data_IF_063276816019
#
_entry.id   IF_063276816019
#
_cell.length_a   1.000
_cell.length_b   1.000
_cell.length_c   1.000
_cell.angle_alpha   90.00
_cell.angle_beta   90.00
_cell.angle_gamma   90.00
#
_symmetry.space_group_name_H-M   'P 1'
#
loop_
_entity.id
_entity.type
_entity.pdbx_description
1 polymer ?
#
# COMPACT_ATOMS: atom_id res chain seq x y z
N UNK A 1 17.82 8.01 -14.70
CA UNK A 1 16.80 7.06 -16.34
C UNK A 1 16.50 6.29 -15.33
N UNK A 2 15.26 6.00 -15.32
CA UNK A 2 14.02 4.94 -14.94
C UNK A 2 14.22 3.73 -16.16
N UNK A 3 14.66 2.87 -15.88
CA UNK A 3 14.79 1.95 -16.84
C UNK A 3 13.21 1.38 -17.60
N UNK A 4 13.50 0.26 -18.61
CA UNK A 4 11.96 0.70 -19.34
C UNK A 4 11.05 -0.66 -18.71
N UNK A 5 11.53 -1.42 -18.04
CA UNK A 5 10.73 -2.20 -17.48
C UNK A 5 10.09 -1.67 -16.18
N UNK A 6 10.14 -0.55 -15.93
CA UNK A 6 9.68 0.44 -14.51
C UNK A 6 8.88 1.02 -14.72
N UNK A 7 8.98 1.62 -16.07
CA UNK A 7 7.88 2.57 -17.12
C UNK A 7 6.82 2.32 -16.30
N UNK A 8 6.45 0.95 -16.89
CA UNK A 8 4.76 0.79 -16.77
C UNK A 8 4.42 0.11 -15.09
N UNK A 9 5.05 0.40 -14.11
CA UNK A 9 4.40 0.35 -12.89
C UNK A 9 3.82 1.12 -12.45
N UNK A 10 2.80 1.18 -11.71
CA UNK A 10 1.91 2.32 -10.91
C UNK A 10 3.11 3.33 -10.61
N UNK A 11 2.54 4.79 -10.90
CA UNK A 11 4.06 5.64 -10.18
C UNK A 11 3.69 5.55 -8.55
N UNK A 12 2.23 5.58 -8.55
CA UNK A 12 2.02 5.33 -6.93
C UNK A 12 3.50 4.56 -5.98
N UNK A 13 4.20 3.30 -6.82
CA UNK A 13 5.00 2.54 -5.97
C UNK A 13 6.22 3.48 -5.86
N UNK A 14 6.47 3.99 -6.65
CA UNK A 14 7.70 5.27 -6.87
C UNK A 14 8.01 5.67 -5.48
N UNK A 15 7.30 5.69 -4.55
CA UNK A 15 7.59 6.91 -3.30
C UNK A 15 7.70 5.42 -1.98
N UNK A 16 8.87 5.83 -0.91
CA UNK A 16 9.29 4.56 -0.13
C UNK A 16 8.59 4.27 0.74
N UNK A 17 7.23 5.36 1.17
CA UNK A 17 6.63 4.90 2.05
C UNK A 17 5.09 3.83 1.35
N UNK A 18 5.01 4.65 0.46
CA UNK A 18 3.68 3.66 -0.27
C UNK A 18 4.15 2.21 -0.57
N UNK A 19 5.68 2.42 -1.22
CA UNK A 19 5.85 0.81 -1.56
C UNK A 19 5.43 0.52 -0.08
N UNK A 20 6.60 0.80 0.87
CA UNK A 20 6.79 -0.10 1.91
C UNK A 20 5.00 -0.05 2.36
N UNK A 21 3.82 0.23 2.60
CA UNK A 21 2.62 0.15 2.73
C UNK A 21 2.40 -1.21 1.79
N UNK A 22 1.95 -0.76 0.44
CA UNK A 22 1.80 -1.92 -0.21
C UNK A 22 2.58 -3.19 -0.37
N UNK A 23 4.16 -3.36 -0.05
CA UNK A 23 4.70 -4.24 0.49
C UNK A 23 4.31 -5.53 1.38
N UNK A 24 4.02 -3.97 2.75
CA UNK A 24 3.64 -5.18 3.63
C UNK A 24 1.81 -5.45 3.69
N UNK A 25 1.03 -5.10 3.02
CA UNK A 25 -0.50 -4.96 2.54
C UNK A 25 -0.28 -6.39 1.76
N UNK A 26 0.28 -6.35 0.32
CA UNK A 26 0.37 -7.51 -0.28
C UNK A 26 0.88 -8.83 0.24
N UNK A 27 1.39 -8.83 1.46
CA UNK A 27 1.99 -10.38 2.11
C UNK A 27 0.73 -10.77 2.57
N UNK A 28 -0.31 -10.07 3.18
CA UNK A 28 -1.50 -10.46 4.10
C UNK A 28 -2.79 -10.35 3.40
N UNK A 29 -3.12 -11.65 4.05
CA UNK A 29 -4.81 -11.69 2.97
C UNK A 29 -5.71 -11.24 3.97
N UNK A 30 -5.34 -10.75 5.17
CA UNK A 30 -6.54 -10.07 5.49
C UNK A 30 -6.24 -8.61 5.86
N UNK A 31 -7.53 -7.88 6.19
CA UNK A 31 -7.53 -6.69 6.12
C UNK A 31 -6.60 -6.12 7.64
N UNK A 32 -5.64 -5.04 7.34
CA UNK A 32 -4.67 -4.95 8.82
C UNK A 32 -5.06 -3.43 9.35
N UNK A 33 -5.30 -3.49 9.95
CA UNK A 33 -5.98 -2.07 11.10
C UNK A 33 -4.45 -0.97 10.83
N UNK A 34 -5.00 0.45 11.28
CA UNK A 34 -4.03 1.41 11.14
C UNK A 34 -3.14 1.32 12.26
N UNK A 35 -3.49 1.11 13.33
CA UNK A 35 -2.23 1.25 14.62
C UNK A 35 -0.95 0.01 14.09
N UNK A 36 -1.47 -1.29 13.50
CA UNK A 36 -0.94 -2.26 13.15
C UNK A 36 0.10 -1.93 12.11
N UNK A 37 -0.42 -0.97 10.59
CA UNK A 37 0.30 -0.22 9.96
C UNK A 37 1.37 1.00 10.08
N UNK A 38 0.67 1.60 11.22
CA UNK A 38 1.72 2.48 12.19
C UNK A 38 2.79 2.18 12.84
N UNK A 39 2.60 1.09 13.75
CA UNK A 39 3.95 0.64 14.24
C UNK A 39 4.53 -0.24 13.41
N UNK A 40 4.42 -1.11 12.46
CA UNK A 40 5.16 -1.71 11.75
C UNK A 40 5.95 -1.02 10.99
N UNK A 41 5.73 0.43 10.23
CA UNK A 41 6.25 1.10 9.53
C UNK A 41 7.08 2.66 10.08
N UNK A 42 6.67 2.78 11.44
CA UNK A 42 7.23 3.63 12.10
C UNK A 42 6.87 5.04 11.31
N UNK A 43 5.65 5.28 11.08
CA UNK A 43 5.14 6.67 10.47
C UNK A 43 4.25 7.08 11.43
N UNK A 44 4.09 8.35 11.10
CA UNK A 44 3.43 9.33 12.03
C UNK A 44 1.42 8.71 11.35
N UNK A 45 0.86 9.24 12.24
CA UNK A 45 -0.69 9.66 11.54
C UNK A 45 -0.85 10.08 10.50
N UNK A 46 -0.29 11.51 10.54
CA UNK A 46 -1.17 11.87 9.27
C UNK A 46 -0.31 11.73 7.75
N UNK A 47 1.02 11.27 7.67
CA UNK A 47 2.01 10.42 6.83
C UNK A 47 1.28 9.22 6.62
N UNK A 48 0.55 8.48 7.19
CA UNK A 48 0.22 6.92 6.92
C UNK A 48 -1.39 7.78 6.21
N UNK A 49 -2.26 8.16 6.59
CA UNK A 49 -3.22 8.87 6.41
C UNK A 49 -3.68 9.10 4.97
N UNK A 50 -2.31 10.12 4.66
CA UNK A 50 -1.68 11.19 3.22
C UNK A 50 -1.85 10.10 2.14
N UNK A 51 -0.51 8.97 2.77
CA UNK A 51 -0.33 7.95 1.94
C UNK A 51 -1.26 7.15 1.54
N UNK A 52 -2.24 6.86 2.29
CA UNK A 52 -3.40 5.52 2.32
C UNK A 52 -4.55 6.09 1.61
N UNK A 53 -4.54 7.46 1.67
CA UNK A 53 -5.24 8.28 0.46
C UNK A 53 -5.17 8.34 -0.53
N UNK A 54 -4.01 8.72 -1.21
CA UNK A 54 -3.64 8.14 -2.41
C UNK A 54 -3.81 6.92 -3.14
N UNK A 55 -3.35 6.04 -2.38
CA UNK A 55 -3.40 4.74 -2.68
C UNK A 55 -4.50 4.20 -2.51
N UNK A 56 -5.78 5.08 -1.84
CA UNK A 56 -7.57 4.42 -2.36
C UNK A 56 -7.70 5.03 -3.67
N UNK A 57 -7.42 6.30 -3.84
CA UNK A 57 -8.11 6.99 -5.04
C UNK A 57 -6.99 6.51 -6.14
N UNK A 58 -6.03 5.77 -6.01
CA UNK A 58 -5.36 5.10 -7.69
C UNK A 58 -6.03 3.54 -7.68
N UNK A 59 -6.87 3.25 -6.51
CA UNK A 59 -7.37 1.70 -6.50
C UNK A 59 -6.44 0.66 -6.50
N UNK A 60 -5.79 1.18 -5.65
CA UNK A 60 -4.43 -0.55 -5.41
C UNK A 60 -4.97 -0.67 -3.59
N UNK A 61 -5.64 -0.14 -2.49
CA UNK A 61 -6.22 -0.75 -1.56
C UNK A 61 -7.39 -0.28 -1.53
N UNK A 62 -8.38 -1.17 -0.03
CA UNK A 62 -9.43 -0.60 0.17
C UNK A 62 -9.09 -0.14 1.26
N UNK A 63 -10.40 0.96 1.71
CA UNK A 63 -9.95 1.33 3.73
C UNK A 63 -11.58 1.21 3.92
N UNK A 64 -11.61 0.39 4.83
CA UNK A 64 -12.81 -0.02 5.67
C UNK A 64 -13.02 0.54 6.93
N UNK A 65 -14.04 1.51 6.84
CA UNK A 65 -13.91 2.24 9.01
C UNK A 65 -15.30 1.46 9.02
N UNK A 66 -14.68 0.87 10.65
CA UNK A 66 -15.80 0.18 11.39
C UNK A 66 -16.23 0.74 12.42
N UNK A 67 -17.11 -0.02 13.65
CA UNK A 67 -17.20 1.09 15.00
C UNK A 67 -17.31 -0.39 15.80
N UNK A 68 -16.37 -0.48 16.45
CA UNK A 68 -16.13 -1.46 17.58
C UNK A 68 -16.15 -0.79 19.17
N UNK A 69 -16.85 -1.57 19.90
CA UNK A 69 -16.66 -0.64 21.22
C UNK A 69 -16.54 0.55 21.44
N UNK A 70 -17.34 1.20 20.51
CA UNK A 70 -17.86 2.73 20.28
C UNK A 70 -16.47 3.52 20.08
N UNK A 71 -16.07 2.51 19.19
CA UNK A 71 -14.16 3.41 18.69
C UNK A 71 -14.75 3.24 17.07
N UNK A 72 -13.59 4.23 16.28
CA UNK A 72 -14.42 3.74 15.14
C UNK A 72 -12.87 2.51 14.69
N UNK A 73 -12.68 1.59 14.09
CA UNK A 73 -11.71 1.54 14.02
C UNK A 73 -11.45 1.00 12.07
N UNK A 74 -10.44 1.84 11.87
CA UNK A 74 -9.93 1.67 10.22
C UNK A 74 -8.96 0.59 10.08
N UNK A 75 -9.52 -0.09 8.91
CA UNK A 75 -8.55 -1.13 8.28
C UNK A 75 -8.71 -0.99 6.25
N UNK A 76 -7.18 -1.82 6.09
CA UNK A 76 -6.89 -1.55 4.85
C UNK A 76 -6.33 -3.24 4.51
N UNK A 77 -7.34 -2.89 3.45
CA UNK A 77 -6.76 -4.57 2.30
C UNK A 77 -6.25 -4.12 0.95
N UNK A 78 -5.34 -4.72 0.71
CA UNK A 78 -4.82 -4.88 -0.70
C UNK A 78 -5.89 -5.19 -1.83
N UNK A 79 -6.09 -4.34 -2.72
CA UNK A 79 -7.14 -4.76 -3.63
C UNK A 79 -6.63 -5.54 -5.23
N UNK A 80 -6.90 -6.49 -5.97
CA UNK A 80 -6.40 -7.34 -6.75
C UNK A 80 -5.56 -6.12 -7.62
N UNK A 81 -5.76 -4.70 -8.14
CA UNK A 81 -5.41 -4.13 -8.88
C UNK A 81 -4.12 -4.03 -7.91
N UNK A 82 -3.91 -3.42 -6.38
CA UNK A 82 -2.93 -3.15 -5.56
C UNK A 82 -2.15 -4.20 -5.87
N UNK A 83 -2.34 -5.57 -5.82
CA UNK A 83 -1.79 -7.09 -6.09
C UNK A 83 -0.73 -7.56 -7.08
N UNK A 84 -1.38 -6.45 -8.77
CA UNK A 84 -0.84 -6.79 -9.50
C UNK A 84 0.04 -5.74 -9.85
N UNK A 85 -0.20 -4.29 -9.13
CA UNK A 85 1.34 -3.38 -9.34
C UNK A 85 1.99 -3.87 -8.76
N UNK A 86 2.15 -4.33 -7.24
CA UNK A 86 3.06 -5.13 -6.43
C UNK A 86 4.29 -5.98 -7.30
N UNK A 87 3.33 -6.95 -8.12
CA UNK A 87 4.32 -8.10 -8.68
C UNK A 87 4.56 -7.72 -10.23
N UNK A 88 4.14 -6.64 -10.64
CA UNK A 88 5.04 -5.70 -11.82
C UNK A 88 5.50 -5.22 -11.37
N UNK A 89 6.05 -4.92 -10.26
CA UNK A 89 7.17 -4.04 -9.47
C UNK A 89 8.34 -4.87 -9.59
N UNK A 90 8.01 -6.02 -8.27
CA UNK A 90 9.30 -7.14 -8.21
C UNK A 90 9.57 -7.29 -9.22
N UNK A 91 8.76 -7.83 -10.49
CA UNK A 91 9.42 -8.38 -11.94
C UNK A 91 9.87 -7.30 -12.55
N UNK A 92 9.94 -6.66 -12.24
CA UNK A 92 10.40 -5.18 -13.43
C UNK A 92 11.63 -4.84 -12.64
N UNK A 93 11.80 -5.11 -11.38
CA UNK A 93 13.26 -4.67 -10.54
C UNK A 93 13.75 -6.08 -10.71
N UNK A 94 13.40 -7.14 -10.65
CA UNK A 94 13.96 -8.49 -11.28
C UNK A 94 14.62 -8.59 -12.69
N UNK A 95 14.17 -7.79 -13.51
CA UNK A 95 14.52 -7.80 -14.72
C UNK A 95 15.75 -6.93 -14.82
N UNK A 96 16.04 -6.03 -14.35
CA UNK A 96 17.24 -5.23 -14.38
C UNK A 96 18.10 -5.57 -13.16
N UNK A 97 17.80 -6.91 -12.99
CA UNK A 97 19.54 -7.15 -11.63
C UNK A 97 19.81 -8.25 -12.59
#
# INVERSE_FOLDING_TARGET
MVPNELIDVHPSLFDRVRLGIMAHLSLTKTAVDFNTLLTALELTRGNLSTHMKKLEDDGLVRIDKTFVDRKTRTTYLCTGKGRKEVQAYLAAVEAVL
#
